data_IF_554152740653
#
_entry.id   IF_554152740653
#
_cell.length_a   1.000
_cell.length_b   1.000
_cell.length_c   1.000
_cell.angle_alpha   90.00
_cell.angle_beta   90.00
_cell.angle_gamma   90.00
#
_symmetry.space_group_name_H-M   'P 1'
#
loop_
_entity.id
_entity.type
_entity.pdbx_description
1 polymer ?
#
# COMPACT_ATOMS: atom_id res chain seq x y z
N UNK A 1 -8.21 -19.84 11.94
CA UNK A 1 -7.33 -19.34 12.61
C UNK A 1 -6.77 -18.27 11.63
N UNK A 2 -6.35 -17.18 12.66
CA UNK A 2 -5.61 -16.24 11.82
C UNK A 2 -3.99 -16.61 12.19
N UNK A 3 -3.25 -16.53 10.83
CA UNK A 3 -1.97 -16.80 10.80
C UNK A 3 -1.40 -15.57 11.74
N UNK A 4 -0.22 -15.33 12.27
CA UNK A 4 0.59 -14.51 13.11
C UNK A 4 1.18 -14.15 11.43
N UNK A 5 1.88 -15.07 10.12
CA UNK A 5 2.22 -14.62 8.61
C UNK A 5 1.02 -13.38 8.21
N UNK A 6 0.15 -14.00 8.18
CA UNK A 6 -1.48 -13.09 7.50
C UNK A 6 -1.26 -11.22 8.34
N UNK A 7 -1.10 -11.79 9.63
CA UNK A 7 -1.14 -10.17 10.64
C UNK A 7 0.06 -9.54 9.92
N UNK A 8 1.31 -9.57 10.39
CA UNK A 8 2.41 -9.18 9.95
C UNK A 8 2.41 -8.84 8.09
N UNK A 9 1.96 -9.73 7.41
CA UNK A 9 1.49 -9.53 6.44
C UNK A 9 1.17 -8.32 6.07
N UNK A 10 0.21 -7.61 6.76
CA UNK A 10 -0.68 -6.72 6.26
C UNK A 10 -0.08 -5.48 6.88
N UNK A 11 0.78 -5.85 8.51
CA UNK A 11 1.80 -4.53 8.85
C UNK A 11 2.63 -4.09 7.62
N UNK A 12 3.51 -5.31 7.43
CA UNK A 12 4.23 -4.69 6.38
C UNK A 12 3.36 -3.93 5.11
N UNK A 13 2.26 -4.51 4.20
CA UNK A 13 1.81 -4.14 3.47
C UNK A 13 1.29 -2.53 3.22
N UNK A 14 0.26 -2.26 4.76
CA UNK A 14 0.04 -0.57 4.86
C UNK A 14 1.15 -0.03 5.22
N UNK A 15 2.13 -0.57 5.64
CA UNK A 15 3.50 0.53 5.69
C UNK A 15 3.92 1.12 4.86
N UNK A 16 3.99 0.13 3.63
CA UNK A 16 4.28 0.17 1.88
C UNK A 16 3.70 1.04 1.39
N UNK A 17 2.54 0.84 1.50
CA UNK A 17 1.15 1.78 0.76
C UNK A 17 1.32 3.31 1.59
N UNK A 18 1.50 3.47 2.70
CA UNK A 18 1.39 5.04 3.33
C UNK A 18 3.24 4.97 3.15
N UNK A 19 4.17 4.52 2.50
CA UNK A 19 5.01 5.01 2.41
C UNK A 19 6.12 5.43 3.37
N UNK A 20 5.72 4.56 4.97
CA UNK A 20 6.45 4.76 5.67
C UNK A 20 7.59 3.93 5.65
N UNK A 21 8.82 4.66 6.47
CA UNK A 21 9.82 3.98 6.83
C UNK A 21 10.01 2.89 8.05
N UNK A 22 10.46 1.42 7.76
CA UNK A 22 10.85 0.90 9.02
C UNK A 22 11.34 1.79 10.34
N UNK A 23 12.14 2.61 10.08
CA UNK A 23 13.04 3.95 10.96
C UNK A 23 12.06 4.65 11.60
N UNK A 24 10.91 5.22 10.82
CA UNK A 24 9.92 6.26 11.46
C UNK A 24 8.93 5.60 12.42
N UNK A 25 9.02 3.65 11.52
CA UNK A 25 8.23 3.11 13.02
C UNK A 25 8.61 2.66 14.73
N UNK A 26 9.83 2.54 13.96
CA UNK A 26 10.77 1.94 15.00
C UNK A 26 11.17 3.21 16.23
N UNK A 27 11.28 4.64 16.23
CA UNK A 27 11.01 6.16 16.46
C UNK A 27 10.12 5.99 17.28
N UNK A 28 8.87 5.74 16.73
CA UNK A 28 7.57 5.87 17.11
C UNK A 28 7.29 5.15 18.10
N UNK A 29 7.78 3.77 17.82
CA UNK A 29 8.03 2.70 19.47
C UNK A 29 8.68 3.12 20.20
N UNK A 30 9.75 4.01 20.29
CA UNK A 30 11.08 3.80 20.82
C UNK A 30 11.96 3.06 20.78
N UNK A 31 12.46 1.93 20.07
CA UNK A 31 13.05 0.79 19.89
C UNK A 31 14.10 0.64 18.77
N UNK A 32 15.01 0.51 18.28
CA UNK A 32 16.27 0.46 17.68
C UNK A 32 15.21 -0.11 16.48
N UNK A 33 15.98 0.21 14.84
CA UNK A 33 15.32 0.02 13.95
C UNK A 33 15.48 -1.79 13.28
N UNK A 34 16.70 -2.13 14.08
CA UNK A 34 16.88 -3.55 13.92
C UNK A 34 15.63 -4.69 14.46
N UNK A 35 15.27 -3.85 15.56
CA UNK A 35 14.73 -4.84 16.80
C UNK A 35 13.20 -4.48 15.65
N UNK A 36 12.73 -3.75 15.56
CA UNK A 36 10.87 -3.45 14.64
C UNK A 36 11.49 -4.19 13.28
N UNK A 37 12.60 -4.39 12.45
CA UNK A 37 12.52 -5.39 11.37
C UNK A 37 12.43 -6.67 11.77
N UNK A 38 13.49 -7.32 13.01
CA UNK A 38 13.17 -8.56 13.38
C UNK A 38 11.36 -8.84 13.65
N UNK A 39 10.94 -7.78 14.67
CA UNK A 39 9.34 -7.68 15.24
C UNK A 39 8.63 -8.18 13.40
N UNK A 40 8.80 -7.02 12.90
CA UNK A 40 7.25 -7.18 11.30
C UNK A 40 8.33 -8.47 10.47
N UNK A 41 9.14 -9.04 10.45
CA UNK A 41 9.54 -10.17 10.11
C UNK A 41 8.65 -11.68 10.92
N UNK A 42 8.40 -10.96 11.77
CA UNK A 42 8.38 -12.31 12.68
C UNK A 42 9.20 -13.15 13.96
N UNK A 43 10.39 -12.89 13.97
CA UNK A 43 11.36 -13.05 14.18
C UNK A 43 11.54 -12.96 15.83
N UNK A 44 11.03 -11.76 16.16
CA UNK A 44 10.21 -11.64 17.79
C UNK A 44 8.73 -11.07 17.71
N UNK A 45 8.17 -11.47 19.28
CA UNK A 45 6.51 -10.82 18.54
C UNK A 45 6.44 -10.02 18.90
N UNK A 46 5.56 -9.03 18.56
CA UNK A 46 4.62 -7.63 18.81
C UNK A 46 4.03 -7.48 19.67
N UNK A 47 4.47 -6.96 20.99
CA UNK A 47 3.99 -6.74 22.00
C UNK A 47 2.07 -6.37 21.91
N UNK A 48 1.32 -6.79 22.51
CA UNK A 48 -0.24 -5.44 22.71
C UNK A 48 0.53 -3.94 22.62
N UNK A 49 0.81 -3.66 23.82
CA UNK A 49 1.41 -2.23 23.67
C UNK A 49 1.63 -1.92 22.21
N UNK A 50 2.84 -2.06 21.67
CA UNK A 50 3.20 -1.74 20.36
C UNK A 50 2.57 -2.25 19.45
N UNK A 51 1.95 -2.81 19.45
CA UNK A 51 0.16 -3.28 18.37
C UNK A 51 -0.53 -1.74 18.44
N UNK A 52 -1.08 -1.25 19.82
CA UNK A 52 -1.56 -0.05 19.86
C UNK A 52 -1.10 0.87 19.11
N UNK A 53 0.06 1.49 19.44
CA UNK A 53 0.92 2.13 18.88
C UNK A 53 0.94 2.25 17.36
N UNK A 54 1.39 0.41 16.82
CA UNK A 54 1.41 0.68 15.40
C UNK A 54 0.08 0.82 14.81
N UNK A 55 -1.46 0.92 15.12
CA UNK A 55 -2.69 0.93 14.87
C UNK A 55 -2.84 2.64 14.87
N UNK A 56 -2.04 3.42 15.94
CA UNK A 56 -2.09 4.99 15.93
C UNK A 56 -1.14 5.28 14.76
N UNK A 57 -0.08 4.76 14.98
CA UNK A 57 0.81 5.11 13.86
C UNK A 57 0.54 5.12 12.66
N UNK A 58 -0.41 3.89 12.08
CA UNK A 58 -0.78 3.97 11.19
C UNK A 58 -2.47 4.46 10.50
N UNK A 59 -2.74 5.65 11.67
CA UNK A 59 -3.81 6.15 11.32
C UNK A 59 -5.09 4.89 11.25
N UNK A 60 -5.38 4.22 11.89
CA UNK A 60 -5.94 2.75 11.89
C UNK A 60 -6.17 2.18 13.10
N UNK A 61 -7.53 0.97 13.21
CA UNK A 61 -7.78 0.67 14.48
C UNK A 61 -6.91 -0.73 14.57
N UNK A 62 -6.83 -1.45 15.86
CA UNK A 62 -5.91 -2.42 16.04
C UNK A 62 -6.98 -3.21 15.14
N UNK A 63 -8.28 -3.55 15.04
CA UNK A 63 -8.92 -4.61 14.47
C UNK A 63 -8.34 -4.50 12.98
N UNK A 64 -7.66 -3.86 12.51
CA UNK A 64 -7.71 -3.59 11.20
C UNK A 64 -6.13 -4.89 10.75
N UNK A 65 -5.65 -5.32 11.87
CA UNK A 65 -4.90 -6.13 12.06
C UNK A 65 -5.02 -7.53 12.00
N UNK A 66 -6.12 -7.93 13.03
CA UNK A 66 -6.50 -9.36 13.61
C UNK A 66 -8.06 -9.49 12.89
N UNK A 67 -8.65 -8.81 11.57
CA UNK A 67 -9.73 -8.93 10.81
C UNK A 67 -9.53 -10.53 10.48
N UNK A 68 -10.37 -11.61 11.01
CA UNK A 68 -10.47 -12.45 10.14
C UNK A 68 -11.47 -12.65 8.79
N UNK A 69 -10.67 -12.28 7.59
CA UNK A 69 -11.65 -11.95 7.00
C UNK A 69 -10.64 -11.81 5.65
N UNK A 70 -11.03 -13.33 4.85
CA UNK A 70 -11.26 -13.14 3.21
C UNK A 70 -12.28 -12.33 2.53
N UNK A 71 -12.99 -11.31 3.37
CA UNK A 71 -13.28 -10.43 3.16
C UNK A 71 -12.23 -8.87 2.95
N UNK A 72 -11.29 -9.46 3.61
CA UNK A 72 -10.42 -7.79 3.13
C UNK A 72 -9.41 -8.15 1.84
N UNK A 73 -9.49 -9.59 1.96
CA UNK A 73 -9.43 -10.02 -0.22
C UNK A 73 -10.16 -9.81 -1.48
N UNK A 74 -11.66 -9.32 -0.87
CA UNK A 74 -12.35 -8.61 -1.63
C UNK A 74 -12.71 -7.18 -2.38
N UNK A 75 -11.96 -6.39 -1.62
CA UNK A 75 -11.75 -5.01 -2.06
C UNK A 75 -10.24 -4.73 -2.42
N UNK A 76 -9.72 -5.63 -3.48
CA UNK A 76 -8.33 -5.14 -4.44
C UNK A 76 -7.31 -6.06 -4.15
N UNK A 77 -7.44 -7.70 -4.02
CA UNK A 77 -6.58 -8.34 -4.54
C UNK A 77 -6.50 -8.16 -6.41
N UNK A 78 -5.73 -6.81 -6.65
CA UNK A 78 -5.42 -6.93 -8.45
C UNK A 78 -4.55 -6.46 -8.76
N UNK A 79 -3.35 -6.12 -7.52
CA UNK A 79 -2.43 -5.50 -7.80
C UNK A 79 -0.55 -5.60 -6.77
N UNK A 80 -0.13 -6.55 -7.43
CA UNK A 80 1.16 -6.34 -7.25
C UNK A 80 1.94 -7.50 -8.85
N UNK A 81 1.56 -6.82 -9.59
CA UNK A 81 2.61 -7.15 -10.44
C UNK A 81 3.89 -5.88 -10.35
N UNK A 82 4.48 -6.36 -9.93
CA UNK A 82 5.97 -5.40 -9.84
C UNK A 82 5.77 -3.61 -10.97
N UNK A 83 5.57 -4.30 -11.77
CA UNK A 83 5.11 -3.28 -12.87
C UNK A 83 4.46 -1.98 -12.68
N UNK A 84 3.39 -2.18 -11.97
CA UNK A 84 2.12 -0.91 -11.15
C UNK A 84 2.35 -0.39 -10.00
N UNK A 85 3.37 -1.03 -9.38
CA UNK A 85 4.65 -0.61 -8.29
C UNK A 85 5.41 0.66 -8.62
N UNK A 86 5.75 -0.14 -9.78
CA UNK A 86 6.87 1.32 -11.14
C UNK A 86 6.54 2.29 -11.37
N UNK A 87 5.34 2.05 -11.80
CA UNK A 87 4.32 2.84 -12.80
C UNK A 87 3.91 4.02 -11.72
N UNK A 88 3.50 3.90 -10.45
CA UNK A 88 3.06 4.60 -9.50
C UNK A 88 4.24 5.25 -8.92
N UNK A 89 5.22 5.00 -9.02
CA UNK A 89 6.43 5.58 -8.64
C UNK A 89 7.33 6.45 -9.72
N UNK A 90 6.73 6.27 -10.91
CA UNK A 90 7.52 6.53 -12.24
C UNK A 90 6.05 8.14 -11.77
N UNK A 91 4.85 8.00 -11.85
CA UNK A 91 3.95 8.82 -11.95
C UNK A 91 4.07 10.37 -11.51
N UNK A 92 4.21 9.49 -10.05
CA UNK A 92 4.84 10.67 -8.87
C UNK A 92 5.93 11.15 -8.67
N UNK A 93 6.61 10.66 -9.89
CA UNK A 93 7.93 11.61 -9.68
C UNK A 93 7.92 12.40 -10.92
N UNK A 94 6.86 12.80 -11.79
CA UNK A 94 6.85 13.87 -12.85
C UNK A 94 6.58 15.15 -12.54
N UNK A 95 7.13 16.24 -12.93
CA UNK A 95 6.10 17.05 -13.12
C UNK A 95 4.98 17.34 -13.72
N UNK A 96 4.65 18.33 -13.77
CA UNK A 96 3.19 18.63 -13.87
C UNK A 96 2.97 18.65 -15.94
N UNK A 97 3.87 18.98 -16.54
CA UNK A 97 3.74 19.00 -17.80
C UNK A 97 3.84 17.62 -18.06
N UNK A 98 5.03 16.71 -17.31
CA UNK A 98 5.27 15.41 -17.91
C UNK A 98 3.84 14.65 -17.55
N UNK A 99 3.39 15.02 -16.24
CA UNK A 99 2.33 13.90 -16.27
C UNK A 99 0.83 13.96 -17.04
N UNK A 100 0.87 15.51 -17.63
CA UNK A 100 0.29 15.77 -18.79
C UNK A 100 0.73 15.11 -19.95
N UNK A 101 1.92 14.65 -20.51
CA UNK A 101 2.13 14.39 -21.91
C UNK A 101 2.03 12.60 -21.49
N UNK A 102 2.44 12.28 -20.39
CA UNK A 102 1.88 10.67 -19.84
C UNK A 102 0.48 10.50 -20.06
N UNK A 103 -0.18 11.02 -19.13
CA UNK A 103 -2.05 11.04 -19.55
C UNK A 103 -2.04 11.23 -20.91
N UNK A 104 -1.64 11.96 -21.71
CA UNK A 104 -1.86 12.01 -22.98
C UNK A 104 -1.67 10.79 -23.93
N UNK A 105 -0.21 10.74 -23.48
CA UNK A 105 0.50 8.98 -24.14
C UNK A 105 -0.20 8.06 -23.74
N UNK A 106 -0.94 7.56 -22.68
CA UNK A 106 -1.86 6.43 -22.28
C UNK A 106 -3.20 6.63 -22.77
N UNK A 107 -3.95 7.92 -22.63
CA UNK A 107 -4.76 8.17 -23.71
C UNK A 107 -5.04 7.57 -25.12
N UNK A 108 -3.68 7.90 -26.03
CA UNK A 108 -3.77 7.71 -27.21
C UNK A 108 -3.56 5.79 -27.11
N UNK A 109 -2.73 5.47 -26.67
CA UNK A 109 -2.19 4.34 -26.44
C UNK A 109 -3.49 3.31 -26.28
N UNK A 110 -4.61 3.65 -25.49
CA UNK A 110 -5.50 2.97 -24.99
C UNK A 110 -6.49 3.33 -25.77
N UNK A 111 -6.93 4.25 -27.14
CA UNK A 111 -8.28 4.58 -27.48
C UNK A 111 -8.77 3.52 -27.68
N UNK A 112 -8.37 2.85 -28.58
CA UNK A 112 -8.89 1.52 -28.96
C UNK A 112 -9.30 0.30 -27.94
N UNK A 113 -9.18 0.57 -26.59
CA UNK A 113 -9.68 -0.41 -25.51
C UNK A 113 -10.89 -0.60 -25.92
N UNK A 114 -11.39 -2.27 -25.87
CA UNK A 114 -12.75 -2.47 -26.29
C UNK A 114 -13.66 -2.23 -24.94
N UNK A 115 -12.56 -3.08 -23.51
CA UNK A 115 -13.38 -3.01 -22.18
C UNK A 115 -13.67 -1.64 -21.94
N UNK A 116 -15.07 -1.31 -21.14
CA UNK A 116 -15.86 -0.41 -20.64
C UNK A 116 -15.31 0.51 -20.10
N UNK A 117 -14.64 -0.72 -18.42
CA UNK A 117 -13.94 0.34 -17.34
C UNK A 117 -12.80 0.84 -17.80
N UNK A 118 -12.00 0.55 -18.68
CA UNK A 118 -10.91 1.29 -19.45
C UNK A 118 -11.12 2.78 -19.92
N UNK A 119 -12.57 2.73 -20.73
CA UNK A 119 -12.68 3.65 -21.37
C UNK A 119 -13.63 5.00 -20.62
N UNK A 120 -13.94 4.48 -19.01
CA UNK A 120 -14.40 5.41 -18.50
C UNK A 120 -13.34 5.98 -17.40
N UNK A 121 -12.46 4.84 -16.81
CA UNK A 121 -11.49 5.63 -16.48
C UNK A 121 -10.70 6.60 -17.07
N UNK A 122 -10.32 6.47 -18.02
CA UNK A 122 -9.70 7.27 -19.03
C UNK A 122 -10.27 8.49 -19.53
N UNK A 123 -11.39 8.70 -19.56
CA UNK A 123 -12.40 9.37 -19.45
C UNK A 123 -12.74 10.88 -18.27
N UNK A 124 -12.27 9.85 -17.23
CA UNK A 124 -12.65 10.66 -15.80
C UNK A 124 -10.91 11.13 -15.58
N UNK A 125 -10.14 10.30 -16.10
CA UNK A 125 -8.39 10.78 -15.69
C UNK A 125 -8.20 12.37 -16.98
N UNK A 126 -8.91 12.57 -18.37
CA UNK A 126 -8.57 13.54 -18.49
C UNK A 126 -9.47 14.70 -18.71
N UNK A 127 -10.57 14.91 -18.21
CA UNK A 127 -11.21 15.69 -17.49
C UNK A 127 -11.04 16.08 -16.32
N UNK A 128 -10.04 15.96 -15.31
CA UNK A 128 -9.68 15.81 -14.12
C UNK A 128 -8.33 17.13 -14.30
#
# INVERSE_FOLDING_TARGET
MLNTKDILGRLKNLREEKAIRQESIARRLGIARTTYVRKERGAIPITTDEWLKLACAMKEEPSYFFSASSAAMGLKKKYSNGREKLLLKLYRSLDGAEKDEFICTLSLALKDARKKTVRQTLGRLIKT
#
